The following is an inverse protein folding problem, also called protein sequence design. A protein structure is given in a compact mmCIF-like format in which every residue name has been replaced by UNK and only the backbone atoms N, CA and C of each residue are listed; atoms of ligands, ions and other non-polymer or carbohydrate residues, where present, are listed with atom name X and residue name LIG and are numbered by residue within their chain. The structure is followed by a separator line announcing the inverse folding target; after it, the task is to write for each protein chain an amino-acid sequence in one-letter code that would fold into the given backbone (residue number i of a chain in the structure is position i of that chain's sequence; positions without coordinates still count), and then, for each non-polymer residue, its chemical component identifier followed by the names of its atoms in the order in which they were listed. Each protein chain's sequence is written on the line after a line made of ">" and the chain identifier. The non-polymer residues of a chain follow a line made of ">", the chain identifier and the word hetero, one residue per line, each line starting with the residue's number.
data_IF_644040167329
#
_entry.id   IF_644040167329
#
_cell.length_a   1.000
_cell.length_b   1.000
_cell.length_c   1.000
_cell.angle_alpha   90.00
_cell.angle_beta   90.00
_cell.angle_gamma   90.00
#
_symmetry.space_group_name_H-M   'P 1'
#
loop_
_entity.id
_entity.type
_entity.pdbx_description
1 polymer ?
#
# COMPACT_ATOMS: atom_id res chain seq x y z
N UNK A 1 69.20 -12.45 -32.68
CA UNK A 1 68.29 -11.58 -31.76
C UNK A 1 66.92 -12.02 -31.67
N UNK A 2 66.64 -12.60 -30.33
CA UNK A 2 65.08 -13.28 -30.66
C UNK A 2 64.08 -12.09 -29.51
N UNK A 3 63.08 -11.64 -30.23
CA UNK A 3 62.31 -10.75 -28.97
C UNK A 3 60.76 -11.84 -29.11
N UNK A 4 60.61 -12.45 -27.65
CA UNK A 4 59.41 -12.91 -27.82
C UNK A 4 58.07 -12.05 -27.57
N UNK A 5 57.25 -12.15 -28.52
CA UNK A 5 56.09 -11.44 -27.86
C UNK A 5 55.00 -12.01 -27.16
N UNK A 6 54.62 -11.49 -26.03
CA UNK A 6 54.26 -12.05 -25.17
C UNK A 6 52.38 -11.47 -25.94
N UNK A 7 52.10 -12.50 -26.14
CA UNK A 7 50.48 -12.32 -25.90
C UNK A 7 49.33 -12.31 -24.93
N UNK A 8 49.18 -11.71 -24.27
CA UNK A 8 48.00 -11.17 -23.14
C UNK A 8 46.50 -11.33 -23.71
N UNK A 9 46.39 -12.74 -23.75
CA UNK A 9 45.04 -12.70 -23.46
C UNK A 9 43.99 -12.35 -22.64
N UNK A 10 43.51 -11.38 -22.67
CA UNK A 10 42.51 -11.22 -21.78
C UNK A 10 40.93 -11.26 -21.71
N UNK A 11 40.62 -12.51 -21.05
CA UNK A 11 39.18 -12.91 -21.50
C UNK A 11 38.75 -11.84 -20.38
N UNK A 12 37.81 -11.08 -21.02
CA UNK A 12 36.84 -10.46 -20.81
C UNK A 12 35.74 -11.27 -19.65
N UNK A 13 35.42 -11.74 -18.80
CA UNK A 13 33.93 -12.03 -18.88
C UNK A 13 33.11 -11.16 -18.46
N UNK A 14 32.40 -11.04 -19.71
CA UNK A 14 31.10 -10.38 -19.96
C UNK A 14 29.49 -10.71 -19.05
N UNK A 15 29.87 -10.75 -17.64
CA UNK A 15 28.62 -10.79 -16.67
C UNK A 15 27.13 -10.48 -17.55
N UNK A 16 26.95 -10.73 -18.30
CA UNK A 16 25.45 -10.13 -18.71
C UNK A 16 24.70 -10.24 -17.50
N UNK A 17 24.80 -9.26 -16.90
CA UNK A 17 23.38 -8.51 -16.12
C UNK A 17 22.18 -8.92 -16.65
N UNK A 18 21.52 -9.52 -16.17
CA UNK A 18 20.17 -10.00 -16.73
C UNK A 18 19.33 -8.37 -16.59
N UNK A 19 19.44 -7.10 -17.19
CA UNK A 19 18.67 -6.24 -16.89
C UNK A 19 17.36 -6.75 -16.72
N UNK A 20 16.29 -6.46 -15.89
CA UNK A 20 15.10 -6.60 -15.88
C UNK A 20 14.71 -5.43 -16.16
N UNK A 21 13.83 -5.75 -17.61
CA UNK A 21 13.37 -4.39 -17.99
C UNK A 21 11.65 -4.50 -17.43
N UNK A 22 11.65 -3.31 -16.69
CA UNK A 22 10.35 -3.56 -16.06
C UNK A 22 9.52 -3.56 -16.73
N UNK A 23 7.97 -4.36 -16.67
CA UNK A 23 6.69 -4.48 -17.85
C UNK A 23 6.24 -2.88 -17.45
N UNK A 24 6.26 -1.86 -18.74
CA UNK A 24 5.60 -0.48 -18.40
C UNK A 24 4.32 -0.67 -18.36
N UNK A 25 3.47 -1.65 -18.90
CA UNK A 25 1.81 -2.20 -18.52
C UNK A 25 1.79 -2.95 -17.10
N UNK A 26 2.31 -2.81 -16.25
CA UNK A 26 2.09 -3.81 -15.12
C UNK A 26 2.32 -2.59 -13.88
N UNK A 27 0.87 -2.16 -13.50
CA UNK A 27 1.11 -0.68 -12.83
C UNK A 27 0.56 -1.02 -11.49
N UNK A 28 1.91 -0.70 -10.53
CA UNK A 28 1.82 -1.00 -8.98
C UNK A 28 1.55 -0.15 -8.06
N UNK A 29 0.62 -0.56 -6.86
CA UNK A 29 0.47 0.40 -6.02
C UNK A 29 0.59 -0.42 -4.65
N UNK A 30 1.17 0.60 -3.78
CA UNK A 30 1.33 0.57 -2.53
C UNK A 30 0.38 1.14 -1.16
N UNK A 31 0.42 0.33 -0.38
CA UNK A 31 -0.91 0.58 0.28
C UNK A 31 -0.21 0.23 1.70
N UNK A 32 -0.72 1.15 2.63
CA UNK A 32 -0.72 1.20 4.08
C UNK A 32 -0.87 1.75 4.72
N UNK A 33 -1.25 1.71 6.25
CA UNK A 33 -2.05 2.30 7.58
C UNK A 33 -2.32 1.19 8.53
N UNK A 34 -3.52 1.18 9.15
CA UNK A 34 -4.17 0.57 10.21
C UNK A 34 -5.51 -0.15 9.38
N UNK A 35 -6.27 -0.63 10.69
CA UNK A 35 -7.42 -1.93 10.87
C UNK A 35 -8.44 -1.90 9.60
N UNK A 36 -8.71 -0.37 9.20
CA UNK A 36 -9.98 -0.31 8.04
C UNK A 36 -8.49 -0.40 6.48
N UNK A 37 -7.34 -0.26 6.46
CA UNK A 37 -6.22 -0.79 5.42
C UNK A 37 -6.10 -2.29 5.24
N UNK A 38 -6.17 -2.48 6.93
CA UNK A 38 -5.38 -4.08 7.07
C UNK A 38 -6.92 -5.05 6.48
N UNK A 39 -8.16 -4.86 6.82
CA UNK A 39 -9.01 -5.15 6.90
C UNK A 39 -9.81 -6.06 8.26
N UNK A 40 -10.95 -5.26 8.01
CA UNK A 40 -11.37 -5.71 9.48
C UNK A 40 -12.83 -6.27 9.27
N UNK A 41 -13.61 -6.20 7.96
CA UNK A 41 -14.89 -7.04 7.56
C UNK A 41 -14.94 -8.15 6.87
N UNK A 42 -15.41 -8.87 7.27
CA UNK A 42 -15.60 -10.65 6.70
C UNK A 42 -15.83 -10.17 5.53
N UNK A 43 -14.71 -10.29 3.98
CA UNK A 43 -15.16 -10.98 2.98
C UNK A 43 -16.49 -11.84 2.75
N UNK A 44 -17.08 -11.62 1.71
CA UNK A 44 -18.65 -12.55 1.17
C UNK A 44 -18.21 -13.29 -0.16
N UNK A 45 -19.05 -13.62 -0.57
CA UNK A 45 -18.47 -14.80 -1.73
C UNK A 45 -18.47 -13.84 -3.05
N UNK A 46 -19.01 -12.34 -3.13
CA UNK A 46 -18.56 -11.85 -4.14
C UNK A 46 -17.04 -10.81 -4.58
N UNK A 47 -16.71 -11.08 -3.02
CA UNK A 47 -15.27 -10.32 -3.08
C UNK A 47 -14.19 -11.19 -3.43
N UNK A 48 -14.62 -13.00 -3.91
CA UNK A 48 -13.40 -13.51 -3.74
C UNK A 48 -13.87 -13.96 -5.48
N UNK A 49 -14.46 -13.02 -5.87
CA UNK A 49 -14.57 -13.34 -7.67
C UNK A 49 -12.98 -12.83 -8.06
N UNK A 50 -12.37 -13.21 -8.49
CA UNK A 50 -10.72 -12.86 -9.01
C UNK A 50 -10.32 -12.48 -10.46
N UNK A 51 -10.00 -11.15 -10.68
CA UNK A 51 -10.03 -10.89 -12.11
C UNK A 51 -8.37 -10.98 -12.72
N UNK A 52 -8.29 -11.67 -13.34
CA UNK A 52 -6.55 -11.70 -14.06
C UNK A 52 -5.49 -11.21 -14.13
N UNK A 53 -6.17 -9.71 -14.27
CA UNK A 53 -5.09 -8.75 -13.95
C UNK A 53 -5.23 -8.20 -13.09
N UNK A 54 -5.69 -8.29 -11.76
CA UNK A 54 -5.67 -7.80 -10.96
C UNK A 54 -4.68 -8.99 -9.94
N UNK A 55 -3.61 -9.00 -9.36
CA UNK A 55 -2.62 -9.12 -7.92
C UNK A 55 -2.08 -8.47 -7.23
N UNK A 56 -1.50 -9.50 -6.19
CA UNK A 56 -1.27 -9.18 -5.15
C UNK A 56 0.66 -9.82 -4.65
N UNK A 57 0.70 -8.38 -4.22
CA UNK A 57 2.47 -9.07 -3.71
C UNK A 57 2.04 -9.55 -2.25
N UNK A 58 2.42 -10.80 -1.88
CA UNK A 58 2.37 -11.13 -0.88
C UNK A 58 3.07 -10.58 0.05
N UNK A 59 2.76 -10.25 1.73
CA UNK A 59 3.31 -9.47 2.35
C UNK A 59 4.10 -10.21 3.47
N UNK A 60 3.53 -11.09 3.84
CA UNK A 60 3.71 -12.10 4.62
C UNK A 60 3.62 -13.87 4.28
N UNK A 61 4.11 -14.90 4.76
CA UNK A 61 3.78 -16.08 4.53
C UNK A 61 2.86 -16.32 4.77
N UNK A 62 1.62 -16.89 4.41
CA UNK A 62 0.53 -16.91 4.50
C UNK A 62 0.59 -19.03 4.06
N UNK A 63 0.82 -19.92 4.65
CA UNK A 63 0.74 -21.07 4.18
C UNK A 63 -0.79 -21.54 4.23
N UNK A 64 -1.82 -21.67 5.09
CA UNK A 64 -2.98 -21.52 5.02
C UNK A 64 -3.60 -21.10 3.56
N UNK A 65 -3.03 -19.87 2.92
CA UNK A 65 -3.59 -19.67 1.71
C UNK A 65 -2.70 -20.36 0.18
N UNK A 66 -1.53 -20.94 0.75
CA UNK A 66 -0.32 -21.49 -0.01
C UNK A 66 0.29 -20.16 -0.49
N UNK A 67 0.50 -18.71 0.12
CA UNK A 67 0.93 -17.82 -0.36
C UNK A 67 2.47 -17.62 0.53
N UNK A 68 3.27 -17.46 -0.23
CA UNK A 68 4.69 -16.80 0.36
C UNK A 68 5.02 -15.88 0.29
N UNK A 69 5.62 -14.93 0.86
CA UNK A 69 6.01 -13.68 0.54
C UNK A 69 6.86 -13.38 -0.49
N UNK A 70 6.98 -12.33 -0.94
CA UNK A 70 7.71 -11.65 -2.08
C UNK A 70 7.01 -12.27 -3.28
N UNK A 71 6.01 -12.81 -3.16
CA UNK A 71 5.51 -13.69 -4.94
C UNK A 71 4.08 -12.95 -5.38
N UNK A 72 3.77 -13.03 -6.38
CA UNK A 72 2.46 -12.59 -7.16
C UNK A 72 1.29 -13.91 -7.01
N UNK A 73 0.32 -12.91 -6.83
CA UNK A 73 -1.17 -14.48 -6.63
C UNK A 73 -2.58 -13.53 -7.23
N UNK A 74 -3.15 -13.83 -8.09
CA UNK A 74 -4.60 -13.24 -7.92
C UNK A 74 -4.86 -12.75 -7.06
N UNK A 75 -5.22 -11.23 -6.93
CA UNK A 75 -5.92 -9.97 -5.55
C UNK A 75 -7.33 -10.90 -5.25
N UNK A 76 -7.51 -11.66 -4.53
CA UNK A 76 -8.39 -11.74 -3.71
C UNK A 76 -8.33 -12.03 -2.26
N UNK A 77 -9.54 -11.32 -1.28
CA UNK A 77 -8.99 -11.40 0.53
C UNK A 77 -8.71 -12.53 0.49
N UNK A 78 -7.43 -12.38 1.59
CA UNK A 78 -7.35 -10.98 2.42
C UNK A 78 -6.09 -10.75 1.72
N UNK A 79 -5.97 -9.35 1.11
CA UNK A 79 -5.28 -8.79 0.79
C UNK A 79 -3.79 -8.17 1.76
N UNK A 80 -3.90 -7.67 2.94
CA UNK A 80 -2.83 -7.71 3.95
C UNK A 80 -2.05 -8.61 4.76
N UNK A 81 -2.83 -9.34 5.12
CA UNK A 81 -1.87 -10.75 6.53
C UNK A 81 -3.21 -11.92 6.64
N UNK A 82 -2.63 -12.98 6.45
CA UNK A 82 -3.40 -14.43 6.47
C UNK A 82 -4.83 -14.54 6.99
N UNK A 83 -5.17 -13.47 8.06
CA UNK A 83 -6.77 -13.88 8.95
C UNK A 83 -6.79 -12.61 8.44
N UNK A 84 -6.67 -11.65 7.88
CA UNK A 84 -7.23 -10.52 7.98
C UNK A 84 -8.34 -10.43 6.98
N UNK A 85 -9.34 -8.91 6.88
CA UNK A 85 -10.63 -9.28 5.78
C UNK A 85 -10.78 -8.54 4.86
N UNK A 86 -11.79 -7.71 4.36
CA UNK A 86 -11.92 -7.38 3.21
C UNK A 86 -11.40 -5.62 3.61
N UNK A 87 -10.57 -5.15 2.20
CA UNK A 87 -10.11 -3.80 2.19
C UNK A 87 -10.45 -3.00 1.66
N UNK A 88 -10.19 -1.91 1.74
CA UNK A 88 -10.44 -0.56 0.22
C UNK A 88 -9.72 -1.18 -0.86
N UNK A 89 -8.44 -2.08 -0.45
CA UNK A 89 -7.62 -2.04 -1.99
C UNK A 89 -8.19 -3.40 -2.49
N UNK A 90 -9.29 -4.39 -1.88
CA UNK A 90 -9.95 -5.29 -2.88
C UNK A 90 -10.37 -4.60 -4.14
N UNK A 91 -11.35 -3.78 -4.06
CA UNK A 91 -12.01 -2.85 -4.58
C UNK A 91 -11.65 -2.06 -5.72
N UNK A 92 -10.58 -1.03 -5.09
CA UNK A 92 -9.27 -0.35 -5.92
C UNK A 92 -9.48 -0.83 -6.96
N UNK A 93 -8.62 -1.79 -6.45
CA UNK A 93 -7.97 -2.76 -7.98
C UNK A 93 -8.61 -3.52 -8.52
N UNK A 94 -10.03 -3.50 -8.86
CA UNK A 94 -11.19 -4.25 -9.70
C UNK A 94 -11.47 -3.30 -10.02
N UNK A 95 -11.88 -1.84 -9.63
CA UNK A 95 -11.91 -0.95 -10.34
C UNK A 95 -11.08 -0.24 -11.63
N UNK A 96 -9.60 0.10 -11.15
CA UNK A 96 -8.64 -0.10 -11.89
C UNK A 96 -8.61 -1.16 -13.22
N UNK A 97 -8.63 -2.03 -12.83
CA UNK A 97 -9.09 -3.47 -14.01
C UNK A 97 -10.04 -3.08 -14.81
N UNK A 98 -10.84 -2.52 -14.45
CA UNK A 98 -12.06 -2.68 -14.70
C UNK A 98 -12.45 -0.71 -16.06
N UNK A 99 -11.14 0.16 -15.67
CA UNK A 99 -11.42 1.29 -16.30
C UNK A 99 -10.34 1.54 -17.15
N UNK A 100 -9.12 0.79 -16.71
CA UNK A 100 -7.92 1.17 -17.85
C UNK A 100 -8.13 -0.21 -19.03
N UNK A 101 -7.01 -0.05 -19.79
CA UNK A 101 -7.13 -0.87 -21.02
C UNK A 101 -6.77 -2.04 -20.92
N UNK A 102 -7.22 -3.33 -21.43
CA UNK A 102 -6.78 -4.73 -20.83
C UNK A 102 -5.44 -4.81 -21.26
N UNK A 103 -4.25 -4.17 -22.05
CA UNK A 103 -3.01 -4.79 -21.46
C UNK A 103 -2.40 -4.05 -20.36
N UNK A 104 -2.93 -3.47 -19.34
CA UNK A 104 -2.83 -2.92 -18.13
C UNK A 104 -3.04 -3.72 -17.01
N UNK A 105 -1.98 -4.44 -16.37
CA UNK A 105 -1.97 -5.42 -15.13
C UNK A 105 -2.30 -4.11 -13.87
N UNK A 106 -2.45 -4.80 -12.76
CA UNK A 106 -2.66 -3.82 -11.84
C UNK A 106 -2.13 -4.82 -10.47
N UNK A 107 -0.85 -4.34 -9.59
CA UNK A 107 -0.47 -4.92 -9.05
C UNK A 107 -0.44 -4.15 -7.07
N UNK A 108 -1.05 -4.99 -6.42
CA UNK A 108 -1.25 -4.16 -5.18
C UNK A 108 0.12 -4.71 -3.67
N UNK A 109 0.18 -4.55 -3.04
CA UNK A 109 1.25 -4.54 -1.67
C UNK A 109 0.77 -3.75 -0.72
N UNK A 110 0.03 -4.85 0.54
CA UNK A 110 -0.51 -4.21 1.56
C UNK A 110 0.15 -4.36 2.97
N UNK A 111 0.95 -3.55 3.51
CA UNK A 111 1.27 -3.72 4.99
C UNK A 111 0.49 -2.61 5.68
N UNK A 112 -0.04 -3.48 6.50
CA UNK A 112 -0.97 -2.29 7.34
C UNK A 112 -0.97 -3.28 8.73
N UNK A 113 -1.12 -2.43 9.71
CA UNK A 113 -1.34 -2.62 11.42
C UNK A 113 -2.28 -1.97 12.10
N UNK A 114 -3.41 -2.67 12.31
CA UNK A 114 -4.52 -2.82 13.37
C UNK A 114 -4.26 -1.82 14.56
N UNK A 115 -4.94 -0.42 14.72
CA UNK A 115 -4.70 0.38 15.50
C UNK A 115 -3.13 1.05 15.86
N UNK A 116 -2.45 0.99 14.57
CA UNK A 116 -1.60 1.76 14.66
C UNK A 116 -1.54 3.09 14.54
N UNK A 117 -0.64 3.94 14.93
CA UNK A 117 -0.34 5.30 14.54
C UNK A 117 0.58 5.47 13.43
N UNK A 118 0.60 6.75 12.80
CA UNK A 118 1.29 6.91 11.53
C UNK A 118 2.85 6.90 11.94
N UNK A 119 3.30 7.10 12.93
CA UNK A 119 4.45 6.92 13.75
C UNK A 119 4.78 5.48 13.86
N UNK A 120 4.29 4.14 13.40
CA UNK A 120 4.64 3.19 13.07
C UNK A 120 5.45 3.09 11.81
N UNK A 121 5.12 3.55 10.57
CA UNK A 121 5.14 3.59 9.43
C UNK A 121 6.52 5.14 9.49
N UNK A 122 7.15 5.67 10.58
CA UNK A 122 8.11 6.62 10.52
C UNK A 122 9.50 5.89 10.61
N UNK A 123 10.36 6.11 9.62
CA UNK A 123 11.77 5.39 9.56
C UNK A 123 12.71 6.04 10.57
N UNK A 124 12.74 6.89 11.37
CA UNK A 124 13.47 6.92 12.94
C UNK A 124 12.63 6.91 14.20
N UNK A 125 11.20 6.70 14.12
CA UNK A 125 9.88 6.51 15.02
C UNK A 125 9.64 4.71 15.45
N UNK A 126 9.66 4.16 14.71
CA UNK A 126 9.09 2.97 14.73
C UNK A 126 9.30 1.82 15.69
N UNK A 127 10.41 1.55 15.99
CA UNK A 127 11.49 1.00 17.23
C UNK A 127 10.44 1.44 18.45
N UNK A 128 10.63 2.79 18.93
CA UNK A 128 10.83 3.29 19.83
C UNK A 128 8.70 3.29 19.98
N UNK A 129 8.47 3.60 19.15
CA UNK A 129 6.53 3.05 19.17
C UNK A 129 6.45 1.74 19.57
N UNK A 130 7.17 0.96 18.67
CA UNK A 130 6.32 -0.40 18.88
C UNK A 130 7.07 -1.17 20.53
N UNK A 131 8.45 -0.58 20.79
CA UNK A 131 8.50 -1.04 22.20
C UNK A 131 7.04 -0.52 23.11
N UNK A 132 6.30 0.26 22.92
CA UNK A 132 5.06 0.80 24.07
C UNK A 132 3.80 0.43 22.92
N UNK A 133 3.81 -0.48 22.36
CA UNK A 133 2.46 -1.11 21.54
C UNK A 133 2.40 -1.93 22.46
N UNK A 134 0.61 -2.46 22.47
CA UNK A 134 0.40 -3.44 23.35
C UNK A 134 0.37 -4.75 22.41
N UNK A 135 0.87 -6.11 23.42
CA UNK A 135 0.70 -7.19 23.45
C UNK A 135 0.37 -7.79 22.19
N UNK A 136 -0.84 -7.57 21.58
CA UNK A 136 -1.62 -7.92 20.06
C UNK A 136 -1.13 -7.33 18.82
N UNK A 137 -0.58 -5.77 19.23
CA UNK A 137 -0.26 -5.24 17.69
C UNK A 137 1.24 -5.65 17.98
N UNK A 138 1.83 -5.77 18.70
CA UNK A 138 3.75 -6.30 18.55
C UNK A 138 3.48 -7.37 17.87
N UNK A 139 2.54 -8.61 17.97
CA UNK A 139 2.45 -9.86 17.40
C UNK A 139 2.35 -9.37 15.74
N UNK A 140 1.23 -8.76 15.80
CA UNK A 140 1.23 -8.13 14.17
C UNK A 140 2.67 -7.55 13.34
N UNK A 141 3.21 -6.77 14.53
CA UNK A 141 4.28 -5.76 13.87
C UNK A 141 4.87 -7.20 13.39
N UNK A 142 5.55 -8.18 14.33
CA UNK A 142 6.56 -8.93 14.37
C UNK A 142 6.26 -9.69 12.82
N UNK A 143 5.21 -9.68 12.76
CA UNK A 143 5.43 -10.62 11.17
C UNK A 143 5.51 -9.82 10.11
N UNK A 144 5.74 -8.66 10.07
CA UNK A 144 6.55 -7.71 9.25
C UNK A 144 8.34 -7.44 9.73
N UNK A 145 8.83 -8.18 10.88
CA UNK A 145 10.07 -8.49 11.13
C UNK A 145 10.20 -7.32 12.00
N UNK A 146 9.49 -6.80 12.62
CA UNK A 146 9.77 -5.94 13.29
C UNK A 146 9.24 -4.09 12.98
N UNK A 147 9.33 -4.30 11.64
CA UNK A 147 9.57 -3.21 10.67
C UNK A 147 8.36 -2.58 9.91
N UNK A 148 7.49 -2.29 9.88
CA UNK A 148 6.54 -2.67 8.38
C UNK A 148 6.43 -1.63 7.69
N UNK A 149 7.02 -0.59 7.91
CA UNK A 149 7.96 0.71 6.90
C UNK A 149 8.81 -0.54 6.23
N UNK A 150 9.74 -0.41 6.55
CA UNK A 150 11.20 -1.89 6.18
C UNK A 150 10.01 -2.77 5.04
N UNK A 151 9.49 -3.24 5.69
CA UNK A 151 8.52 -4.14 4.70
C UNK A 151 8.26 -3.79 3.65
N UNK A 152 7.48 -2.98 3.99
CA UNK A 152 7.08 -1.93 2.78
C UNK A 152 7.62 -1.89 1.62
N UNK A 153 9.13 -1.15 2.08
CA UNK A 153 10.11 -0.95 1.15
C UNK A 153 10.89 -1.80 0.26
N UNK A 154 11.21 -2.71 1.17
CA UNK A 154 11.78 -4.45 0.76
C UNK A 154 10.62 -4.73 -0.65
N UNK A 155 9.41 -4.80 -0.62
CA UNK A 155 8.58 -5.35 -1.25
C UNK A 155 8.28 -4.41 -2.18
N UNK A 156 8.47 -3.18 -2.10
CA UNK A 156 8.24 -2.18 -3.17
C UNK A 156 9.01 -2.40 -4.36
N UNK A 157 10.56 -2.56 -3.96
CA UNK A 157 11.79 -2.73 -5.12
C UNK A 157 11.81 -3.71 -5.15
N UNK A 158 11.65 -5.16 -4.97
CA UNK A 158 11.12 -6.01 -5.73
C UNK A 158 10.05 -6.20 -6.24
N UNK A 159 9.15 -5.55 -6.31
CA UNK A 159 7.90 -5.23 -7.24
C UNK A 159 8.30 -4.66 -8.49
N UNK A 160 9.44 -3.46 -8.18
CA UNK A 160 9.70 -2.97 -9.29
C UNK A 160 10.85 -3.09 -10.52
N UNK A 161 11.27 -4.79 -10.14
CA UNK A 161 11.89 -5.74 -10.78
C UNK A 161 10.75 -5.82 -12.18
N UNK A 162 9.32 -6.07 -11.36
CA UNK A 162 8.55 -6.56 -12.64
C UNK A 162 7.64 -5.30 -13.20
N UNK A 163 7.52 -4.28 -12.69
CA UNK A 163 6.56 -3.35 -13.23
C UNK A 163 6.88 -1.74 -12.56
N UNK A 164 6.18 -0.99 -12.79
CA UNK A 164 5.69 0.70 -12.58
C UNK A 164 5.21 0.73 -11.37
N UNK A 165 5.82 1.28 -10.26
CA UNK A 165 5.20 2.15 -8.83
C UNK A 165 4.14 3.38 -9.48
N UNK A 166 3.02 3.19 -9.39
CA UNK A 166 2.05 4.29 -10.08
C UNK A 166 1.21 5.24 -9.37
N UNK A 167 1.55 4.73 -8.22
CA UNK A 167 0.59 5.21 -6.86
C UNK A 167 0.63 4.23 -5.17
N UNK A 168 0.50 5.56 -4.38
CA UNK A 168 0.26 4.87 -3.06
C UNK A 168 -1.30 5.24 -2.45
N UNK A 169 -1.48 4.41 -1.34
CA UNK A 169 -2.75 4.44 -0.49
C UNK A 169 -2.67 4.70 0.68
N UNK A 170 -3.20 5.24 1.07
CA UNK A 170 -2.99 5.27 2.85
C UNK A 170 -4.68 5.12 3.29
N UNK A 171 -4.61 4.51 4.41
CA UNK A 171 -6.13 4.61 5.42
C UNK A 171 -5.49 4.51 6.46
N UNK A 172 -5.46 5.85 6.96
CA UNK A 172 -5.16 5.60 8.82
C UNK A 172 -5.34 6.95 9.48
N UNK A 173 -5.89 7.33 10.55
CA UNK A 173 -5.93 8.61 11.58
C UNK A 173 -6.87 8.64 12.59
N UNK A 174 -7.30 7.44 12.60
CA UNK A 174 -8.61 6.72 14.11
C UNK A 174 -7.44 6.93 15.47
N UNK A 175 -6.41 6.35 15.28
CA UNK A 175 -5.36 6.32 16.51
C UNK A 175 -4.75 7.96 16.58
N UNK A 176 -4.59 8.69 15.68
CA UNK A 176 -4.08 10.27 15.32
C UNK A 176 -5.12 11.35 15.85
N UNK A 177 -6.62 10.56 15.93
CA UNK A 177 -7.48 11.64 15.83
C UNK A 177 -7.38 12.58 16.85
N UNK A 178 -7.63 13.75 15.86
CA UNK A 178 -7.35 15.36 16.58
C UNK A 178 -5.88 15.58 16.45
N UNK A 179 -4.94 15.27 15.89
CA UNK A 179 -3.30 15.76 15.68
C UNK A 179 -3.37 15.87 14.67
N UNK A 180 -2.96 17.72 15.03
CA UNK A 180 -2.80 18.59 13.94
C UNK A 180 -1.47 18.38 12.93
N UNK A 181 -0.64 17.48 13.74
CA UNK A 181 1.01 17.35 13.04
C UNK A 181 0.15 16.05 12.33
N UNK A 182 -0.28 15.32 11.46
CA UNK A 182 -0.32 14.20 11.23
C UNK A 182 -0.25 14.65 9.81
N UNK A 183 -0.41 15.48 9.35
CA UNK A 183 -0.14 15.86 7.67
C UNK A 183 1.30 15.80 7.67
N UNK A 184 1.66 16.66 8.58
CA UNK A 184 3.73 16.42 8.39
C UNK A 184 4.09 15.43 8.70
N UNK A 185 3.91 14.19 9.06
CA UNK A 185 4.31 13.24 9.20
C UNK A 185 3.88 12.20 8.31
N UNK A 186 2.65 12.00 8.03
CA UNK A 186 2.14 11.53 6.76
C UNK A 186 3.51 11.87 5.61
N UNK A 187 3.72 13.50 5.48
CA UNK A 187 4.75 13.86 4.45
C UNK A 187 6.16 12.80 4.99
N UNK A 188 6.51 12.91 5.72
CA UNK A 188 7.91 12.06 6.13
C UNK A 188 7.61 10.56 5.83
N UNK A 189 6.67 10.25 6.00
CA UNK A 189 6.28 8.66 5.46
C UNK A 189 7.19 8.49 3.75
N UNK A 190 5.73 9.38 3.60
CA UNK A 190 5.56 9.48 1.99
C UNK A 190 7.07 10.04 1.00
N UNK A 191 7.65 10.64 1.59
CA UNK A 191 9.12 11.44 0.96
C UNK A 191 10.02 10.29 1.45
N UNK A 192 10.05 9.71 2.84
CA UNK A 192 10.87 8.72 3.05
C UNK A 192 10.76 7.49 1.83
N UNK A 193 9.76 6.98 1.68
CA UNK A 193 9.27 5.95 1.12
C UNK A 193 9.70 6.35 -0.59
N UNK A 194 9.48 7.31 -1.00
CA UNK A 194 9.74 7.60 -2.41
C UNK A 194 11.62 7.62 -2.38
N UNK A 195 12.32 8.66 -1.92
CA UNK A 195 13.45 8.11 -1.66
C UNK A 195 13.97 6.61 -1.41
N UNK A 196 13.23 6.02 -0.79
CA UNK A 196 14.50 5.07 -0.11
C UNK A 196 13.83 3.54 -1.38
N UNK A 197 12.93 3.89 -2.34
CA UNK A 197 12.57 3.15 -3.73
C UNK A 197 13.38 3.76 -4.66
N UNK A 198 14.03 5.21 -4.74
CA UNK A 198 14.42 5.87 -6.27
C UNK A 198 13.42 6.26 -6.53
N UNK A 199 12.05 6.82 -6.06
CA UNK A 199 11.33 8.03 -7.17
C UNK A 199 11.62 9.41 -6.81
N UNK A 200 11.35 10.42 -7.66
CA UNK A 200 11.16 11.40 -7.72
C UNK A 200 10.21 11.71 -6.62
N UNK A 201 10.80 13.02 -5.89
CA UNK A 201 9.36 13.74 -4.85
C UNK A 201 8.22 13.88 -5.36
N UNK A 202 7.15 14.02 -4.86
CA UNK A 202 5.80 14.17 -5.87
C UNK A 202 5.48 13.11 -7.09
N UNK A 203 6.60 12.57 -7.34
CA UNK A 203 6.27 11.98 -8.56
C UNK A 203 4.98 10.47 -9.00
N UNK A 204 4.45 10.31 -7.80
CA UNK A 204 3.50 9.48 -7.74
C UNK A 204 2.21 10.00 -6.37
N UNK A 205 1.08 10.18 -6.86
CA UNK A 205 0.03 10.19 -6.28
C UNK A 205 -0.15 9.79 -4.59
N UNK A 206 -0.54 10.25 -3.56
CA UNK A 206 -0.74 9.41 -2.47
C UNK A 206 -2.31 9.78 -2.32
N UNK A 207 -2.96 8.70 -2.34
CA UNK A 207 -4.41 9.07 -1.87
C UNK A 207 -4.53 8.55 -0.43
N UNK A 208 -5.42 9.46 0.30
CA UNK A 208 -5.43 9.15 1.59
C UNK A 208 -7.30 9.48 1.85
N UNK A 209 -7.86 7.94 2.73
CA UNK A 209 -8.88 7.99 2.84
C UNK A 209 -9.32 8.75 4.15
N UNK A 210 -10.39 9.33 3.66
CA UNK A 210 -11.28 9.64 5.17
C UNK A 210 -11.49 8.81 5.88
N UNK A 211 -11.93 8.77 7.56
CA UNK A 211 -12.10 7.44 8.42
C UNK A 211 -13.90 8.05 8.38
N UNK A 212 -14.32 6.93 8.95
CA UNK A 212 -15.84 6.53 9.09
C UNK A 212 -16.34 8.08 9.57
N UNK A 213 -17.54 8.75 8.61
CA UNK A 213 -17.82 9.68 8.78
C UNK A 213 -19.27 9.79 9.34
N UNK A 214 -19.22 11.25 10.17
CA UNK A 214 -20.12 11.60 11.45
C UNK A 214 -21.28 10.90 10.61
N UNK A 215 -22.11 11.10 10.08
CA UNK A 215 -23.48 10.68 9.44
C UNK A 215 -23.32 9.10 10.01
N UNK A 216 -22.19 8.10 9.50
CA UNK A 216 -22.02 7.02 9.69
C UNK A 216 -21.76 6.67 10.99
N UNK A 217 -22.09 7.55 11.91
CA UNK A 217 -21.81 7.16 13.38
C UNK A 217 -20.15 7.39 13.58
N UNK A 218 -19.44 7.87 13.38
CA UNK A 218 -17.69 7.99 12.86
C UNK A 218 -17.57 8.32 14.38
N UNK A 219 -16.79 7.89 15.44
CA UNK A 219 -16.24 8.07 16.28
C UNK A 219 -15.04 9.04 16.13
N UNK A 220 -14.17 8.62 15.15
CA UNK A 220 -13.28 9.53 15.08
C UNK A 220 -13.55 10.69 13.46
N UNK A 221 -14.51 10.52 13.19
CA UNK A 221 -14.77 11.83 12.24
C UNK A 221 -14.10 13.43 12.17
N UNK A 222 -14.16 13.56 13.27
CA UNK A 222 -12.98 14.46 13.72
C UNK A 222 -11.74 14.54 12.91
N UNK A 223 -11.55 13.80 13.27
CA UNK A 223 -9.39 13.59 11.98
C UNK A 223 -10.01 14.18 10.61
N UNK A 224 -11.12 14.14 10.21
CA UNK A 224 -11.35 13.86 8.67
C UNK A 224 -11.26 15.71 8.34
N UNK A 225 -11.52 16.67 8.54
CA UNK A 225 -10.89 17.46 8.31
C UNK A 225 -9.67 17.83 8.90
N UNK A 226 -8.80 17.42 9.58
CA UNK A 226 -7.57 17.33 9.69
C UNK A 226 -6.60 16.61 8.53
N UNK A 227 -7.08 15.44 7.81
CA UNK A 227 -6.86 14.58 6.73
C UNK A 227 -7.38 15.49 5.86
N UNK A 228 -8.62 16.32 5.10
CA UNK A 228 -8.67 17.38 4.21
C UNK A 228 -7.44 18.04 4.24
N UNK A 229 -6.37 18.65 4.91
CA UNK A 229 -5.54 19.70 4.66
C UNK A 229 -4.03 18.34 4.39
N UNK A 230 -4.15 17.47 4.40
CA UNK A 230 -2.79 16.96 3.48
C UNK A 230 -2.38 17.14 2.65
N UNK A 231 -3.11 18.12 1.35
CA UNK A 231 -2.71 18.50 0.03
C UNK A 231 -2.29 19.80 0.19
N UNK A 232 -1.87 20.30 1.21
CA UNK A 232 -1.43 21.61 1.44
C UNK A 232 -0.11 21.38 1.92
N UNK A 233 0.61 20.60 1.96
CA UNK A 233 1.83 19.64 2.54
C UNK A 233 2.66 18.77 1.36
N UNK A 234 1.16 17.94 0.83
CA UNK A 234 1.57 17.08 -0.26
C UNK A 234 0.99 17.75 -1.31
N UNK A 235 1.40 18.30 -2.39
CA UNK A 235 0.76 18.50 -3.12
C UNK A 235 -0.52 17.45 -4.48
N UNK A 236 0.71 16.41 -4.62
CA UNK A 236 0.14 14.94 -5.21
C UNK A 236 -0.80 14.25 -4.20
N UNK A 237 -1.47 14.71 -2.82
CA UNK A 237 -2.16 14.19 -2.32
C UNK A 237 -3.78 14.15 -2.78
N UNK A 238 -4.82 13.40 -2.57
CA UNK A 238 -5.76 13.45 -2.92
C UNK A 238 -6.66 12.99 -1.79
N UNK A 239 -7.30 13.29 -1.25
CA UNK A 239 -8.66 12.94 -0.44
C UNK A 239 -9.48 12.14 -0.65
N UNK A 240 -9.79 10.52 -0.22
CA UNK A 240 -11.02 9.96 -0.93
C UNK A 240 -11.77 10.20 0.20
N UNK A 241 -13.12 10.44 0.11
CA UNK A 241 -14.13 10.57 0.64
C UNK A 241 -14.82 9.20 1.75
N UNK A 242 -14.97 9.36 2.56
CA UNK A 242 -16.10 7.77 3.05
C UNK A 242 -17.75 8.64 3.46
N UNK A 243 -18.21 9.50 2.50
CA UNK A 243 -19.18 10.04 2.65
C UNK A 243 -20.24 8.54 2.14
N UNK A 244 -21.40 8.26 2.93
CA UNK A 244 -22.18 7.32 2.57
C UNK A 244 -21.62 5.61 2.69
N UNK A 245 -20.09 5.79 2.93
CA UNK A 245 -19.22 4.39 3.51
C UNK A 245 -19.85 3.94 4.58
N UNK A 246 -20.81 2.76 4.59
CA UNK A 246 -21.66 2.02 5.82
C UNK A 246 -20.39 1.89 6.93
N UNK A 247 -20.77 2.19 7.92
CA UNK A 247 -20.24 1.33 8.83
C UNK A 247 -20.59 0.61 10.02
N UNK A 248 -20.24 -0.33 10.40
CA UNK A 248 -20.46 -1.38 11.85
C UNK A 248 -20.95 -0.72 13.07
N UNK A 249 -21.63 -1.22 14.21
CA UNK A 249 -21.79 -0.85 15.25
C UNK A 249 -20.81 0.14 15.71
N UNK A 250 -19.78 -0.43 16.05
CA UNK A 250 -18.23 -0.20 16.31
C UNK A 250 -17.83 1.52 16.78
N UNK A 251 -18.20 2.03 15.30
CA UNK A 251 -18.02 3.59 14.74
C UNK A 251 -17.21 3.57 14.53
N UNK A 252 -15.93 2.79 14.34
CA UNK A 252 -14.17 2.87 13.91
C UNK A 252 -14.41 2.26 12.17
N UNK A 253 -14.77 1.08 12.32
CA UNK A 253 -14.87 -0.02 11.07
C UNK A 253 -15.53 -0.11 10.10
N UNK A 254 -15.72 0.03 8.68
CA UNK A 254 -16.47 -0.09 7.73
C UNK A 254 -17.33 -1.38 7.72
N UNK A 255 -18.46 -1.87 7.18
CA UNK A 255 -18.80 -2.55 6.75
C UNK A 255 -18.27 -3.17 5.37
N UNK A 256 -18.96 -4.66 5.30
CA UNK A 256 -18.59 -5.30 3.70
C UNK A 256 -18.57 -4.52 2.56
N UNK A 257 -19.66 -3.12 2.14
CA UNK A 257 -20.47 -2.34 1.53
C UNK A 257 -19.57 -1.18 1.84
N UNK A 258 -19.55 -0.80 2.99
CA UNK A 258 -18.27 0.78 2.96
C UNK A 258 -17.21 0.32 2.19
N UNK A 259 -16.40 -0.87 3.04
CA UNK A 259 -15.23 -1.06 2.16
C UNK A 259 -15.42 -0.95 0.79
N UNK A 260 -16.40 -1.47 -0.09
CA UNK A 260 -16.37 -1.47 -1.64
C UNK A 260 -16.41 -0.77 -1.95
N UNK A 261 -17.52 0.32 -1.27
CA UNK A 261 -18.05 2.18 -2.18
C UNK A 261 -16.37 2.39 -1.68
N UNK A 262 -15.79 2.37 -0.68
CA UNK A 262 -14.86 3.17 -0.37
C UNK A 262 -13.60 2.99 -1.63
N UNK A 263 -12.59 1.27 -1.91
CA UNK A 263 -12.31 1.03 -2.33
C UNK A 263 -12.32 1.57 -4.23
N UNK A 264 -13.83 1.37 -4.28
CA UNK A 264 -14.15 1.92 -5.28
C UNK A 264 -13.86 3.87 -6.09
N UNK A 265 -14.19 4.14 -4.73
CA UNK A 265 -13.35 5.42 -4.53
C UNK A 265 -12.23 6.29 -5.08
N UNK A 266 -11.16 5.18 -4.13
CA UNK A 266 -10.25 5.05 -4.45
C UNK A 266 -9.74 5.39 -6.23
N UNK A 267 -10.49 4.05 -6.85
CA UNK A 267 -9.89 3.21 -7.78
C UNK A 267 -10.05 4.18 -8.80
N UNK A 268 -11.75 5.06 -8.67
CA UNK A 268 -11.84 6.14 -10.22
C UNK A 268 -11.49 7.00 -9.94
N UNK A 269 -10.65 7.50 -8.87
CA UNK A 269 -10.11 8.49 -8.36
C UNK A 269 -8.52 8.58 -9.11
N UNK A 270 -8.05 7.16 -8.72
CA UNK A 270 -6.90 7.07 -9.40
C UNK A 270 -7.00 7.18 -10.77
N UNK A 271 -7.88 6.06 -11.43
CA UNK A 271 -8.09 5.96 -12.81
C UNK A 271 -7.95 7.54 -13.35
N UNK A 272 -8.76 8.73 -12.80
CA UNK A 272 -8.76 9.61 -13.50
C UNK A 272 -7.31 10.33 -13.33
N UNK A 273 -6.92 9.95 -12.49
CA UNK A 273 -5.21 10.21 -12.54
C UNK A 273 -4.73 9.88 -13.61
N UNK A 274 -4.46 8.45 -13.56
CA UNK A 274 -3.67 7.75 -14.76
C UNK A 274 -4.15 8.34 -16.34
N UNK A 275 -5.34 8.35 -16.44
CA UNK A 275 -6.01 9.05 -17.58
C UNK A 275 -5.48 10.16 -18.33
N UNK A 276 -4.50 11.11 -17.20
CA UNK A 276 -4.12 12.31 -17.60
C UNK A 276 -3.18 12.75 -17.53
N UNK A 277 -1.99 11.41 -17.35
CA UNK A 277 -0.64 11.26 -18.06
C UNK A 277 0.05 10.94 -19.22
#
# INVERSE_FOLDING_TARGET
>A
MKKPIFLLLCLLFMNTLKGYSQDPNFYIFLSFGQSNMEGNAKFEPQDTVANERFKVLQAVDCPDLNREMGKWYPAVPPLSRCNTGLTPGDYFGKTLAESLPDSIKIGIINVSVGGCKIELFEKDNYESYSETAPGWMKGMIAQYDGNPYGRLVELAKLAQEDGVIKGILLHQGESNTGDQSWPKKVKGVYDNLLSDIGLDPDSVPLLAGELVSAEQGGKCASMNPIIATLPDVIPNAYVISSADCEAIADGLHFSAAGYRLLGYRYGDKMAQLLSKQ
#
